data_IF_741193781561
#
_entry.id   IF_741193781561
#
_cell.length_a   1.000
_cell.length_b   1.000
_cell.length_c   1.000
_cell.angle_alpha   90.00
_cell.angle_beta   90.00
_cell.angle_gamma   90.00
#
_symmetry.space_group_name_H-M   'P 1'
#
loop_
_entity.id
_entity.type
_entity.pdbx_description
1 polymer ?
#
# COMPACT_ATOMS: atom_id res chain seq x y z
N UNK A 1 -6.05 -24.76 4.37
CA UNK A 1 -5.39 -25.36 3.14
C UNK A 1 -3.80 -23.94 2.90
N UNK A 2 -4.49 -22.72 2.55
CA UNK A 2 -3.68 -21.12 2.88
C UNK A 2 -2.76 -21.22 4.00
N UNK A 3 -3.65 -21.22 4.73
CA UNK A 3 -2.80 -21.14 6.30
C UNK A 3 -1.67 -21.83 6.88
N UNK A 4 -1.95 -23.34 6.59
CA UNK A 4 -1.00 -24.68 6.83
C UNK A 4 0.88 -24.03 5.70
N UNK A 5 0.25 -23.33 5.07
CA UNK A 5 1.36 -23.46 3.52
C UNK A 5 2.36 -21.65 4.34
N UNK A 6 1.42 -21.07 4.64
CA UNK A 6 1.88 -19.69 5.77
C UNK A 6 2.34 -19.65 6.89
N UNK A 7 2.04 -20.95 7.45
CA UNK A 7 3.25 -21.29 9.05
C UNK A 7 4.20 -21.87 9.04
N UNK A 8 4.63 -22.15 8.00
CA UNK A 8 5.89 -23.23 7.56
C UNK A 8 7.24 -21.80 7.78
N UNK A 9 8.29 -22.51 8.33
CA UNK A 9 9.66 -21.61 8.04
C UNK A 9 9.81 -21.20 6.80
N UNK A 10 10.17 -21.68 5.74
CA UNK A 10 9.92 -21.21 4.36
C UNK A 10 9.02 -20.32 3.92
N UNK A 11 8.31 -19.76 4.57
CA UNK A 11 7.20 -19.06 4.16
C UNK A 11 7.86 -17.16 4.48
N UNK A 12 8.62 -17.18 5.30
CA UNK A 12 8.77 -15.86 6.15
C UNK A 12 10.17 -15.90 5.08
N UNK A 13 11.07 -16.46 4.42
CA UNK A 13 12.03 -16.46 3.48
C UNK A 13 12.03 -16.29 2.02
N UNK A 14 10.72 -16.54 1.58
CA UNK A 14 9.46 -16.24 0.18
C UNK A 14 9.35 -14.71 0.52
N UNK A 15 8.68 -14.71 1.72
CA UNK A 15 7.93 -13.27 1.69
C UNK A 15 8.48 -12.30 2.06
N UNK A 16 9.88 -12.32 2.69
CA UNK A 16 10.93 -11.83 2.54
C UNK A 16 10.81 -11.26 1.13
N UNK A 17 11.88 -12.49 0.69
CA UNK A 17 12.26 -11.59 -1.11
C UNK A 17 10.87 -11.27 -1.65
N UNK A 18 9.85 -11.81 -1.67
CA UNK A 18 8.27 -11.24 -2.62
C UNK A 18 8.21 -9.87 -1.83
N UNK A 19 8.38 -9.04 -0.42
CA UNK A 19 8.29 -7.68 0.07
C UNK A 19 9.39 -6.59 -0.60
N UNK A 20 10.60 -7.57 -0.41
CA UNK A 20 11.81 -6.92 -0.78
C UNK A 20 11.73 -6.52 -2.23
N UNK A 21 11.36 -7.19 -3.20
CA UNK A 21 11.01 -7.04 -4.66
C UNK A 21 10.00 -6.17 -5.08
N UNK A 22 9.07 -5.95 -4.28
CA UNK A 22 8.35 -5.47 -4.34
C UNK A 22 8.32 -4.25 -4.12
N UNK A 23 8.89 -3.95 -2.62
CA UNK A 23 9.40 -2.43 -2.22
C UNK A 23 10.64 -1.93 -2.81
N UNK A 24 11.48 -2.30 -3.40
CA UNK A 24 12.62 -1.57 -4.32
C UNK A 24 12.04 -1.32 -5.81
N UNK A 25 11.09 -1.96 -5.94
CA UNK A 25 10.06 -1.25 -7.12
C UNK A 25 9.89 0.31 -6.63
N UNK A 26 8.97 -0.30 -5.86
CA UNK A 26 8.02 1.29 -5.39
C UNK A 26 9.16 2.28 -4.88
N UNK A 27 10.58 1.83 -3.74
CA UNK A 27 11.34 2.33 -3.67
C UNK A 27 12.06 3.40 -5.07
N UNK A 28 12.16 2.67 -6.11
CA UNK A 28 12.98 2.97 -7.26
C UNK A 28 12.39 4.22 -7.76
N UNK A 29 11.19 3.88 -7.73
CA UNK A 29 10.25 4.59 -8.88
C UNK A 29 9.92 6.07 -7.57
N UNK A 30 9.95 6.39 -6.43
CA UNK A 30 9.11 7.04 -5.51
C UNK A 30 10.35 8.01 -5.80
N UNK A 31 12.19 7.18 -5.41
CA UNK A 31 13.00 7.94 -5.35
C UNK A 31 13.38 9.08 -6.72
N UNK A 32 13.30 8.45 -7.89
CA UNK A 32 13.07 8.84 -8.99
C UNK A 32 12.39 10.17 -9.29
N UNK A 33 10.79 9.90 -8.61
CA UNK A 33 9.92 11.38 -8.74
C UNK A 33 10.58 12.55 -7.95
N UNK A 34 10.85 12.26 -6.80
CA UNK A 34 11.43 12.38 -5.85
C UNK A 34 12.52 13.71 -6.12
N UNK A 35 13.74 12.88 -6.70
CA UNK A 35 15.22 13.22 -6.68
C UNK A 35 14.89 13.44 -8.38
N UNK A 36 14.03 13.56 -9.45
CA UNK A 36 13.88 14.18 -10.87
C UNK A 36 13.19 15.45 -10.54
N UNK A 37 12.67 15.98 -9.58
CA UNK A 37 11.97 17.17 -9.19
C UNK A 37 11.19 17.96 -10.57
N UNK A 38 10.51 16.64 -11.45
CA UNK A 38 9.68 17.12 -12.55
C UNK A 38 8.11 16.00 -12.22
N UNK A 39 8.02 15.52 -11.44
CA UNK A 39 6.85 14.66 -11.53
C UNK A 39 5.62 15.35 -11.73
N UNK A 40 4.73 15.02 -12.39
CA UNK A 40 3.43 16.16 -12.54
C UNK A 40 2.36 14.90 -13.04
N UNK A 41 1.41 14.58 -11.94
CA UNK A 41 0.24 13.76 -12.50
C UNK A 41 -0.78 14.77 -13.49
N UNK A 42 -0.78 16.01 -13.15
CA UNK A 42 -1.58 16.92 -14.46
C UNK A 42 -2.17 15.80 -15.82
N UNK A 43 -1.12 15.62 -16.71
CA UNK A 43 -1.13 14.92 -17.70
C UNK A 43 -2.04 13.54 -17.51
N UNK A 44 -1.47 12.95 -16.37
CA UNK A 44 -2.00 11.43 -16.10
C UNK A 44 -3.20 11.58 -15.78
N UNK A 45 -3.91 12.45 -14.79
CA UNK A 45 -5.11 12.71 -14.28
C UNK A 45 -6.16 12.85 -15.69
N UNK A 46 -5.87 13.89 -16.22
CA UNK A 46 -6.38 14.53 -17.55
C UNK A 46 -6.55 13.16 -18.60
N UNK A 47 -5.65 12.46 -18.69
CA UNK A 47 -5.66 11.25 -19.52
C UNK A 47 -6.67 10.29 -19.41
N UNK A 48 -6.99 10.01 -17.89
CA UNK A 48 -7.96 9.28 -17.35
C UNK A 48 -9.23 9.27 -17.28
N UNK A 49 -9.75 10.86 -17.92
CA UNK A 49 -10.98 11.14 -17.46
C UNK A 49 -11.27 11.43 -19.20
N UNK A 50 -10.32 12.04 -20.27
CA UNK A 50 -10.26 11.92 -21.80
C UNK A 50 -10.34 10.35 -22.36
N UNK A 51 -9.63 9.94 -22.38
CA UNK A 51 -9.52 8.39 -22.58
C UNK A 51 -9.84 7.09 -21.32
N UNK A 52 -11.13 7.02 -20.93
CA UNK A 52 -11.48 6.61 -19.81
C UNK A 52 -11.40 4.41 -20.67
N UNK A 53 -11.10 3.90 -19.24
CA UNK A 53 -11.08 2.07 -19.68
C UNK A 53 -12.31 2.21 -20.52
N UNK A 54 -12.59 1.47 -21.53
CA UNK A 54 -14.00 1.48 -22.24
C UNK A 54 -14.27 -0.75 -22.22
N UNK A 55 -15.33 -0.52 -22.26
CA UNK A 55 -15.61 -2.22 -22.88
C UNK A 55 -15.50 -2.33 -24.25
N UNK A 56 -15.93 -3.58 -24.84
CA UNK A 56 -16.28 -4.15 -26.20
C UNK A 56 -17.55 -3.66 -26.66
N UNK A 57 -18.42 -3.00 -25.64
CA UNK A 57 -19.91 -2.00 -26.59
C UNK A 57 -19.34 -0.23 -26.71
N UNK A 58 -17.67 0.01 -26.10
CA UNK A 58 -17.37 0.98 -26.47
C UNK A 58 -17.70 2.00 -25.28
N UNK A 59 -18.77 1.27 -24.01
CA UNK A 59 -18.89 2.46 -23.11
C UNK A 59 -17.92 2.23 -21.78
N UNK A 60 -17.76 2.93 -21.31
CA UNK A 60 -16.75 3.33 -19.77
C UNK A 60 -16.81 2.33 -19.23
N UNK A 61 -16.13 1.64 -18.81
CA UNK A 61 -16.11 0.62 -17.57
C UNK A 61 -16.00 0.50 -16.06
N UNK A 62 -15.45 2.04 -15.85
CA UNK A 62 -15.13 3.10 -14.52
C UNK A 62 -15.65 3.76 -14.57
N UNK A 63 -17.09 4.10 -14.55
CA UNK A 63 -17.60 5.45 -15.09
C UNK A 63 -17.15 6.43 -13.44
N UNK A 64 -17.42 5.76 -12.42
CA UNK A 64 -17.50 6.16 -10.97
C UNK A 64 -15.94 6.99 -10.39
N UNK A 65 -14.88 5.95 -11.11
CA UNK A 65 -13.33 6.63 -11.20
C UNK A 65 -13.32 8.24 -12.01
N UNK A 66 -14.08 7.76 -13.25
CA UNK A 66 -13.43 8.72 -14.09
C UNK A 66 -14.16 10.34 -13.31
N UNK A 67 -15.68 10.14 -12.95
CA UNK A 67 -16.39 11.14 -11.59
C UNK A 67 -15.30 11.59 -10.95
N UNK A 68 -14.49 10.92 -10.22
CA UNK A 68 -13.73 10.67 -8.72
C UNK A 68 -12.56 11.60 -9.22
N UNK A 69 -11.95 11.61 -10.82
CA UNK A 69 -10.74 11.95 -11.05
C UNK A 69 -11.16 13.79 -11.31
N UNK A 70 -12.22 13.70 -12.35
CA UNK A 70 -13.03 14.84 -13.12
C UNK A 70 -13.34 15.94 -11.56
N UNK A 71 -13.84 15.41 -10.48
CA UNK A 71 -14.81 16.38 -9.88
C UNK A 71 -13.56 16.29 -8.45
N UNK A 72 -12.58 15.10 -8.51
CA UNK A 72 -11.88 15.70 -7.06
C UNK A 72 -10.19 15.84 -7.44
N UNK A 73 -10.00 14.47 -7.67
CA UNK A 73 -8.71 14.66 -8.05
C UNK A 73 -7.63 15.61 -9.13
N UNK A 74 -8.54 16.16 -10.25
CA UNK A 74 -8.02 17.00 -10.63
C UNK A 74 -7.85 18.65 -10.11
N UNK A 75 -8.90 19.40 -8.64
CA UNK A 75 -8.77 20.22 -8.02
C UNK A 75 -7.79 19.75 -6.96
N UNK A 76 -7.15 18.38 -6.68
CA UNK A 76 -6.31 18.14 -5.62
C UNK A 76 -5.07 17.78 -6.03
N UNK A 77 -4.34 18.24 -7.57
CA UNK A 77 -3.49 18.22 -8.37
C UNK A 77 -2.18 18.21 -7.85
N UNK A 78 -1.86 19.66 -7.06
CA UNK A 78 -0.44 20.10 -6.50
C UNK A 78 -0.66 19.02 -5.56
N UNK A 79 -1.43 18.85 -4.45
CA UNK A 79 -1.59 17.82 -3.28
C UNK A 79 -0.49 16.47 -3.65
N UNK A 80 -1.73 16.12 -4.96
CA UNK A 80 -1.14 14.95 -5.47
C UNK A 80 0.66 14.77 -6.13
N UNK A 81 0.84 15.51 -6.36
CA UNK A 81 2.20 15.94 -6.89
C UNK A 81 2.91 15.75 -5.86
N UNK A 82 2.55 15.76 -4.75
CA UNK A 82 3.42 15.48 -3.54
C UNK A 82 3.47 14.57 -3.10
N UNK A 83 2.38 13.55 -2.66
CA UNK A 83 1.62 12.66 -2.23
C UNK A 83 1.99 11.35 -2.81
N UNK A 84 1.72 11.14 -4.27
CA UNK A 84 2.50 10.01 -5.24
C UNK A 84 3.70 9.66 -4.86
N UNK A 85 5.21 10.60 -5.33
CA UNK A 85 6.11 10.67 -5.19
C UNK A 85 6.69 10.02 -3.87
N UNK A 86 6.44 10.84 -2.67
CA UNK A 86 6.47 10.65 -1.25
C UNK A 86 5.51 8.84 -0.84
N UNK A 87 4.85 8.64 -1.38
CA UNK A 87 3.92 7.79 -0.81
C UNK A 87 4.39 6.71 -1.95
N UNK A 88 4.88 6.87 -2.66
CA UNK A 88 5.83 5.25 -3.62
C UNK A 88 7.11 5.24 -2.37
N UNK A 89 7.42 6.38 -2.16
CA UNK A 89 8.89 6.33 -1.78
C UNK A 89 9.12 5.52 -0.33
N UNK A 90 7.89 6.28 0.33
CA UNK A 90 7.65 5.32 1.77
C UNK A 90 7.10 4.02 1.87
N UNK A 91 6.29 3.54 0.89
CA UNK A 91 5.87 2.52 0.89
C UNK A 91 7.19 1.39 0.04
N UNK A 92 7.51 1.71 -0.59
CA UNK A 92 8.75 0.56 -0.82
C UNK A 92 9.99 0.84 0.59
N UNK A 93 10.46 1.88 0.94
CA UNK A 93 11.42 1.69 2.31
C UNK A 93 10.67 0.98 3.36
N UNK A 94 9.29 0.83 3.49
CA UNK A 94 8.71 -0.10 4.74
C UNK A 94 8.82 -1.34 4.18
N UNK A 95 8.13 -1.51 3.22
CA UNK A 95 8.37 -2.66 2.68
C UNK A 95 9.56 -3.28 2.65
N UNK A 96 11.06 -2.84 2.32
CA UNK A 96 12.20 -3.32 2.10
C UNK A 96 12.49 -3.40 3.75
N UNK A 97 12.34 -2.52 4.93
CA UNK A 97 12.79 -2.72 5.91
C UNK A 97 11.67 -3.83 7.03
N UNK A 98 10.76 -3.63 6.46
CA UNK A 98 9.72 -4.18 7.30
C UNK A 98 9.22 -3.91 8.07
N UNK A 99 8.93 -2.65 7.95
CA UNK A 99 7.86 -1.70 9.26
C UNK A 99 6.71 -1.31 8.93
N UNK A 100 5.73 -1.99 9.10
CA UNK A 100 4.63 -1.03 8.90
C UNK A 100 3.96 -2.07 7.34
N UNK A 101 4.58 -3.56 7.70
CA UNK A 101 4.50 -4.21 6.32
C UNK A 101 3.47 -4.34 5.61
N UNK A 102 2.16 -4.71 6.81
CA UNK A 102 0.64 -4.50 5.99
C UNK A 102 0.12 -3.76 5.42
N UNK A 103 0.59 -2.32 6.36
CA UNK A 103 -0.10 -1.27 5.92
C UNK A 103 0.67 -0.69 4.84
N UNK A 104 2.28 -0.90 4.18
CA UNK A 104 2.38 -0.61 3.38
C UNK A 104 2.28 -1.13 1.63
N UNK A 105 2.39 -2.37 1.83
CA UNK A 105 1.24 -3.38 0.86
C UNK A 105 0.10 -2.57 0.68
N UNK A 106 -1.16 -2.60 1.56
CA UNK A 106 -2.48 -1.72 1.30
C UNK A 106 -2.25 -0.56 0.87
N UNK A 107 -1.32 0.38 1.07
CA UNK A 107 -1.20 1.83 0.30
C UNK A 107 -0.70 1.51 -1.06
N UNK A 108 0.03 0.79 -1.42
CA UNK A 108 0.98 0.25 -2.69
C UNK A 108 -0.34 -0.69 -3.50
N UNK A 109 -1.14 -1.30 -2.88
CA UNK A 109 -2.06 -1.75 -3.32
C UNK A 109 -3.56 -0.72 -4.24
N UNK A 110 -3.78 -0.15 -3.02
CA UNK A 110 -4.51 0.92 -2.90
C UNK A 110 -4.14 2.28 -4.37
N UNK A 111 -2.50 2.56 -5.11
CA UNK A 111 -1.83 3.19 -6.10
C UNK A 111 -2.23 2.67 -6.91
N UNK A 112 -1.95 1.00 -6.88
CA UNK A 112 -1.72 0.02 -8.06
C UNK A 112 -3.25 -0.22 -8.80
N UNK A 113 -4.27 -0.10 -7.57
CA UNK A 113 -6.18 -0.12 -8.31
C UNK A 113 -6.19 1.64 -8.95
N UNK A 114 -5.87 2.28 -8.80
CA UNK A 114 -5.99 3.69 -9.22
C UNK A 114 -5.52 3.84 -10.36
N UNK A 115 -4.03 3.51 -10.69
CA UNK A 115 -3.56 3.52 -11.69
C UNK A 115 -4.08 2.41 -12.75
N UNK A 116 -4.86 1.29 -12.73
CA UNK A 116 -5.62 0.38 -12.99
C UNK A 116 -6.91 1.12 -14.03
N UNK A 117 -7.54 1.44 -12.73
CA UNK A 117 -9.01 2.17 -13.43
C UNK A 117 -8.39 3.89 -14.18
N UNK A 118 -7.38 4.27 -14.03
CA UNK A 118 -6.72 5.17 -14.71
C UNK A 118 -6.38 4.82 -16.40
N UNK A 119 -6.33 3.43 -16.46
CA UNK A 119 -6.16 2.76 -18.36
C UNK A 119 -4.72 1.94 -18.40
N UNK A 120 -3.88 2.33 -16.96
CA UNK A 120 -2.14 1.76 -16.78
C UNK A 120 -2.35 0.63 -16.29
N UNK A 121 -1.86 -0.27 -17.03
CA UNK A 121 -1.47 -2.15 -17.08
C UNK A 121 -0.14 -1.85 -16.29
N UNK A 122 0.97 -2.10 -16.93
CA UNK A 122 2.20 -1.68 -17.03
C UNK A 122 2.57 -3.15 -16.20
N UNK A 123 3.40 -2.68 -14.81
CA UNK A 123 3.97 -3.50 -13.81
C UNK A 123 2.91 -3.91 -12.36
N UNK A 124 1.61 -3.13 -12.65
CA UNK A 124 0.36 -3.02 -11.93
C UNK A 124 0.29 -4.06 -11.59
N UNK A 125 -0.33 -4.59 -12.71
CA UNK A 125 -1.00 -6.55 -12.32
C UNK A 125 -0.74 -7.37 -10.89
N UNK A 126 1.36 -7.34 -11.37
CA UNK A 126 2.11 -7.90 -10.51
C UNK A 126 2.35 -7.24 -9.33
N UNK A 127 2.44 -6.03 -9.12
CA UNK A 127 2.22 -5.46 -7.69
C UNK A 127 0.83 -5.33 -7.28
N UNK A 128 -0.31 -5.53 -7.49
CA UNK A 128 -1.45 -6.00 -6.84
C UNK A 128 -1.64 -7.73 -5.81
N UNK A 129 -0.79 -8.26 -7.30
CA UNK A 129 -1.01 -9.84 -6.71
C UNK A 129 0.22 -10.14 -5.24
N UNK A 130 1.40 -9.66 -5.52
CA UNK A 130 2.68 -9.51 -4.83
C UNK A 130 2.12 -8.67 -3.46
N UNK A 131 1.16 -7.56 -3.32
CA UNK A 131 0.94 -6.64 -1.87
C UNK A 131 -0.48 -7.53 -1.74
N UNK A 132 -1.49 -8.15 -2.69
CA UNK A 132 -2.37 -9.33 -1.88
C UNK A 132 -1.17 -9.96 -1.23
N UNK A 133 -0.79 -11.02 -1.49
CA UNK A 133 0.10 -12.08 -0.57
C UNK A 133 0.55 -11.52 0.21
N UNK A 134 0.74 -10.55 0.41
CA UNK A 134 2.08 -9.86 1.69
C UNK A 134 0.79 -9.12 2.74
N UNK A 135 -0.25 -8.70 2.45
CA UNK A 135 -1.49 -8.38 3.12
C UNK A 135 -2.44 -9.40 3.77
N UNK A 136 -2.20 -10.84 2.60
CA UNK A 136 -2.55 -12.29 3.30
C UNK A 136 -1.96 -12.48 4.10
N UNK A 137 -0.30 -12.24 4.49
CA UNK A 137 0.37 -13.35 5.16
C UNK A 137 0.43 -12.17 6.55
N UNK A 138 -0.27 -11.09 6.46
CA UNK A 138 -0.16 -10.13 7.61
C UNK A 138 1.61 -10.33 8.40
N UNK A 139 0.97 -9.85 9.56
CA UNK A 139 1.77 -10.10 10.45
C UNK A 139 3.26 -10.86 10.33
N UNK A 140 3.31 -11.73 9.73
CA UNK A 140 4.25 -12.96 9.41
C UNK A 140 5.35 -12.36 7.78
N UNK A 141 4.64 -11.79 6.99
CA UNK A 141 5.17 -10.72 6.14
C UNK A 141 6.51 -9.99 6.83
N UNK A 142 6.17 -9.28 7.99
CA UNK A 142 6.98 -8.45 8.79
C UNK A 142 7.77 -9.11 9.75
N UNK A 143 7.74 -10.51 9.87
CA UNK A 143 8.54 -11.08 10.80
C UNK A 143 10.14 -11.12 11.22
N UNK A 144 10.54 -10.98 9.75
CA UNK A 144 12.01 -11.28 9.38
C UNK A 144 12.06 -9.45 8.92
N UNK A 145 11.73 -8.71 9.68
CA UNK A 145 11.67 -6.82 9.56
C UNK A 145 11.65 -6.24 10.89
N UNK A 146 11.48 -5.20 11.02
CA UNK A 146 11.12 -3.87 11.82
C UNK A 146 9.80 -4.22 12.71
N UNK A 147 8.82 -5.11 12.14
CA UNK A 147 7.48 -5.34 12.48
C UNK A 147 7.84 -5.97 13.83
N UNK A 148 8.90 -7.25 13.80
CA UNK A 148 8.99 -8.01 14.90
C UNK A 148 9.43 -7.27 16.30
N UNK A 149 9.55 -5.99 15.98
CA UNK A 149 10.27 -5.16 17.31
C UNK A 149 8.80 -3.99 17.96
N UNK A 150 8.19 -4.16 16.86
CA UNK A 150 6.78 -2.76 16.82
C UNK A 150 5.62 -3.71 17.19
N UNK A 151 5.50 -5.22 17.48
CA UNK A 151 4.28 -6.17 18.01
C UNK A 151 4.80 -5.76 19.24
N UNK A 152 5.76 -6.20 19.86
CA UNK A 152 5.43 -6.35 21.51
C UNK A 152 5.29 -5.08 21.95
N UNK A 153 5.75 -3.84 21.23
CA UNK A 153 5.79 -3.02 22.16
C UNK A 153 4.59 -2.23 21.88
N UNK A 154 3.83 -2.58 20.64
CA UNK A 154 2.23 -1.91 20.67
C UNK A 154 1.18 -2.45 21.89
N UNK A 155 2.12 -3.97 21.86
CA UNK A 155 0.98 -5.22 22.57
C UNK A 155 0.96 -4.76 24.42
N UNK A 156 2.60 -4.24 24.97
CA UNK A 156 2.67 -3.53 26.09
C UNK A 156 1.76 -2.25 26.50
N UNK A 157 2.05 -1.60 25.17
CA UNK A 157 1.12 -0.41 25.52
C UNK A 157 -0.28 -0.56 25.47
N UNK A 158 -0.69 -1.06 24.44
CA UNK A 158 -2.22 -1.69 24.81
C UNK A 158 -2.27 -1.86 25.77
N UNK A 159 -1.94 -3.47 26.96
CA UNK A 159 -2.62 -3.48 27.96
C UNK A 159 -2.13 -2.47 29.03
N UNK A 160 -0.88 -1.73 29.39
CA UNK A 160 -1.31 -0.63 30.21
C UNK A 160 -2.48 0.22 30.35
N UNK A 161 -3.32 0.47 28.63
CA UNK A 161 -4.04 1.46 28.76
C UNK A 161 -5.12 0.53 29.24
N UNK A 162 -5.68 -0.56 29.35
CA UNK A 162 -6.65 -1.10 29.79
C UNK A 162 -6.53 -1.62 31.50
N UNK A 163 -5.33 -1.74 31.77
CA UNK A 163 -4.66 -2.23 33.19
C UNK A 163 -4.93 -0.91 34.22
N UNK A 164 -4.94 0.36 34.18
CA UNK A 164 -5.49 1.52 34.85
C UNK A 164 -6.46 1.49 34.96
N UNK A 165 -7.81 0.71 34.33
CA UNK A 165 -9.41 0.94 34.60
C UNK A 165 -10.01 -0.03 35.80
N UNK A 166 -9.32 -0.92 36.52
CA UNK A 166 -10.00 -1.38 37.87
C UNK A 166 -9.88 -0.59 38.65
N UNK A 167 -10.93 0.29 39.12
CA UNK A 167 -10.98 1.06 40.08
C UNK A 167 -11.66 -0.11 41.37
N UNK A 168 -10.41 0.04 42.25
CA UNK A 168 -10.71 -1.10 43.48
C UNK A 168 -12.23 -0.67 43.85
N UNK A 169 -13.07 -1.77 43.95
CA UNK A 169 -14.29 -2.34 44.85
C UNK A 169 -13.90 -2.17 46.60
N UNK A 170 -13.99 -0.55 46.92
CA UNK A 170 -14.00 -0.43 48.13
C UNK A 170 -15.50 -1.26 48.91
N UNK A 171 -14.96 -2.62 48.93
CA UNK A 171 -15.99 -3.49 50.19
C UNK A 171 -16.55 -2.73 51.31
N UNK A 172 -17.90 -2.24 51.43
CA UNK A 172 -18.45 -1.49 52.72
C UNK A 172 -18.79 -2.94 53.42
#
# INVERSE_FOLDING_TARGET
MIKKLLEHKVSEYVLLFLRVYLGVGWFTSGLGKVMGGGFDASGFLQNAVQNPVVGPDGNPVYPWYTFLVENVFLSMTPAINVMIPWGELLVGLALIVGGFTAYAAFFGLLMNFSFLFAGTVSVNPLYILLGVIIIAAGYKAGSLGVDRFIKPALEKGTFRIFSHRRPERKTA
#
